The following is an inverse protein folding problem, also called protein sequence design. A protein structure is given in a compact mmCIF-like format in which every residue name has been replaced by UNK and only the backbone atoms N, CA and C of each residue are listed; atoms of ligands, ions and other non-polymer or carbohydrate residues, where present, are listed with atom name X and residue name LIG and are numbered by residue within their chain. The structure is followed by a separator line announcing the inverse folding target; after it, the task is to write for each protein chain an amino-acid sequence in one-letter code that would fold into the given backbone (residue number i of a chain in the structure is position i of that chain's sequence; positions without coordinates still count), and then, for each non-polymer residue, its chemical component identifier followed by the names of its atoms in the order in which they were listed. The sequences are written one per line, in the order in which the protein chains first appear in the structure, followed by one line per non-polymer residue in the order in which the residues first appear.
data_IF_295129840232
#
_entry.id   IF_295129840232
#
_cell.length_a   1.000
_cell.length_b   1.000
_cell.length_c   1.000
_cell.angle_alpha   90.00
_cell.angle_beta   90.00
_cell.angle_gamma   90.00
#
_symmetry.space_group_name_H-M   'P 1'
#
loop_
_entity.id
_entity.type
_entity.pdbx_description
1 polymer ?
#
# COMPACT_ATOMS: atom_id res chain seq x y z
N UNK A 1 -24.40 13.72 22.11
CA UNK A 1 -24.96 12.59 21.41
C UNK A 1 -23.83 12.67 19.96
N UNK A 2 -22.74 11.64 20.09
CA UNK A 2 -22.24 11.53 18.92
C UNK A 2 -23.14 11.01 17.71
N UNK A 3 -23.28 11.54 16.93
CA UNK A 3 -23.88 11.30 15.30
C UNK A 3 -23.40 10.34 15.03
N UNK A 4 -24.16 8.98 15.11
CA UNK A 4 -23.86 7.41 14.21
C UNK A 4 -23.52 8.12 12.90
N UNK A 5 -22.19 7.91 12.39
CA UNK A 5 -21.50 7.56 11.33
C UNK A 5 -22.55 6.44 10.35
N UNK A 6 -23.42 7.03 10.10
CA UNK A 6 -24.07 5.89 8.74
C UNK A 6 -22.78 5.33 7.94
N UNK A 7 -22.60 4.48 8.18
CA UNK A 7 -21.79 2.82 7.10
C UNK A 7 -22.35 3.49 5.70
N UNK A 8 -21.08 4.02 4.93
CA UNK A 8 -21.98 3.91 3.78
C UNK A 8 -21.94 2.54 3.18
N UNK A 9 -23.16 2.65 2.22
CA UNK A 9 -23.48 0.84 1.56
C UNK A 9 -22.03 0.30 1.28
N UNK A 10 -22.01 -0.98 1.74
CA UNK A 10 -20.65 -1.57 0.98
C UNK A 10 -20.07 -1.52 -0.38
N UNK A 11 -19.17 -0.45 -0.98
CA UNK A 11 -18.69 -0.37 -2.40
C UNK A 11 -18.45 -1.78 -2.58
N UNK A 12 -19.09 -2.35 -3.71
CA UNK A 12 -19.34 -3.61 -4.21
C UNK A 12 -17.90 -3.67 -4.31
N UNK A 13 -17.31 -4.54 -3.40
CA UNK A 13 -15.82 -5.35 -3.81
C UNK A 13 -15.38 -5.89 -5.14
N UNK A 14 -14.42 -5.19 -5.58
CA UNK A 14 -14.11 -5.14 -6.96
C UNK A 14 -13.84 -6.53 -7.49
N UNK A 15 -14.91 -7.24 -8.14
CA UNK A 15 -15.07 -8.51 -8.60
C UNK A 15 -13.84 -9.23 -8.96
N UNK A 16 -12.97 -9.94 -8.19
CA UNK A 16 -11.78 -10.34 -8.50
C UNK A 16 -11.75 -11.88 -9.27
N UNK A 17 -11.37 -12.41 -10.30
CA UNK A 17 -11.70 -13.83 -10.36
C UNK A 17 -10.86 -14.57 -9.76
N UNK A 18 -11.83 -16.18 -9.41
CA UNK A 18 -11.09 -16.96 -8.91
C UNK A 18 -9.52 -17.10 -9.15
N UNK A 19 -9.27 -17.61 -8.00
CA UNK A 19 -7.48 -17.56 -7.50
C UNK A 19 -6.89 -16.14 -7.76
N UNK A 20 -6.98 -14.90 -7.93
CA UNK A 20 -5.95 -13.95 -8.17
C UNK A 20 -6.22 -13.45 -6.85
N UNK A 21 -4.42 -12.83 -6.59
CA UNK A 21 -4.27 -12.40 -5.62
C UNK A 21 -3.73 -10.98 -5.54
N UNK A 22 -5.02 -10.21 -4.80
CA UNK A 22 -4.82 -9.10 -4.75
C UNK A 22 -4.42 -8.39 -3.39
N UNK A 23 -4.33 -6.91 -3.37
CA UNK A 23 -4.08 -5.97 -1.64
C UNK A 23 -5.96 -5.70 -2.07
N UNK A 24 -5.93 -5.29 -0.60
CA UNK A 24 -7.52 -4.95 -0.42
C UNK A 24 -7.48 -4.43 1.01
N UNK A 25 -8.06 -2.87 1.33
CA UNK A 25 -8.48 -2.75 2.20
C UNK A 25 -10.15 -2.74 2.18
N UNK A 26 -10.91 -2.01 3.68
CA UNK A 26 -12.34 -2.00 3.76
C UNK A 26 -12.98 -1.48 2.79
N UNK A 27 -12.11 -0.73 1.66
CA UNK A 27 -13.00 -0.50 0.62
C UNK A 27 -13.03 -0.48 -0.82
N UNK A 28 -11.96 -1.72 -0.81
CA UNK A 28 -12.05 -2.40 -1.87
C UNK A 28 -10.28 -3.03 -1.86
N UNK A 29 -10.49 -3.32 -3.67
CA UNK A 29 -8.91 -3.84 -4.07
C UNK A 29 -8.38 -2.38 -4.13
N UNK A 30 -6.60 -2.55 -4.03
CA UNK A 30 -5.91 -1.40 -4.08
C UNK A 30 -4.74 -1.93 -5.02
N UNK A 31 -4.47 -3.35 -5.17
CA UNK A 31 -3.29 -3.38 -6.01
C UNK A 31 -3.64 -5.10 -6.60
N UNK A 32 -4.02 -5.57 -7.62
CA UNK A 32 -4.14 -6.50 -8.49
C UNK A 32 -2.61 -7.17 -8.92
N UNK A 33 -3.18 -9.03 -9.12
CA UNK A 33 -2.05 -9.82 -9.36
C UNK A 33 -0.50 -9.09 -8.53
N UNK A 34 -0.54 -9.68 -7.42
CA UNK A 34 0.46 -8.59 -6.79
C UNK A 34 0.42 -7.19 -6.63
N UNK A 35 2.05 -7.01 -6.57
CA UNK A 35 2.13 -5.43 -7.11
C UNK A 35 1.97 -5.25 -8.14
N UNK A 36 1.50 -5.42 -9.71
CA UNK A 36 1.92 -5.52 -10.97
C UNK A 36 0.79 -4.04 -11.07
N UNK A 37 -0.02 -4.43 -10.61
CA UNK A 37 -1.72 -3.11 -10.75
C UNK A 37 -2.30 -2.53 -9.86
N UNK A 38 -1.64 -1.39 -9.67
CA UNK A 38 -1.86 -0.48 -8.43
C UNK A 38 -3.56 0.45 -9.37
N UNK A 39 -4.27 0.21 -8.12
CA UNK A 39 -5.02 0.76 -8.63
C UNK A 39 -5.22 2.86 -8.63
N UNK A 40 -5.84 3.21 -9.09
CA UNK A 40 -5.94 4.86 -8.74
C UNK A 40 -6.33 5.33 -7.72
N UNK A 41 -6.56 5.07 -6.91
CA UNK A 41 -7.45 5.42 -5.49
C UNK A 41 -6.05 5.25 -4.48
N UNK A 42 -5.17 4.59 -4.88
CA UNK A 42 -4.03 4.68 -3.20
C UNK A 42 -2.63 4.77 -4.54
N UNK A 43 -2.97 6.04 -5.22
CA UNK A 43 -1.73 6.20 -6.32
C UNK A 43 -0.78 7.36 -5.49
N UNK A 44 0.32 7.45 -5.16
CA UNK A 44 1.03 8.75 -4.51
C UNK A 44 0.87 9.75 -5.71
N UNK A 45 0.84 11.13 -5.23
CA UNK A 45 0.81 12.29 -5.35
C UNK A 45 1.62 13.28 -5.02
N UNK A 46 2.04 14.14 -5.39
CA UNK A 46 2.78 15.68 -5.38
C UNK A 46 1.96 16.06 -3.59
N UNK A 47 1.03 15.90 -3.32
CA UNK A 47 -0.05 15.77 -2.40
C UNK A 47 0.30 14.93 -0.85
N UNK A 48 0.91 14.00 -1.35
CA UNK A 48 0.68 13.20 -0.63
C UNK A 48 1.76 12.75 0.85
N UNK A 49 1.04 13.09 2.19
CA UNK A 49 1.75 12.97 3.22
C UNK A 49 1.91 11.50 4.43
N UNK A 50 1.14 10.64 3.67
CA UNK A 50 1.57 9.25 4.19
C UNK A 50 1.57 8.30 3.57
N UNK A 51 2.46 7.42 3.41
CA UNK A 51 2.74 6.38 2.37
C UNK A 51 3.28 5.13 2.82
N UNK A 52 3.04 3.93 2.42
CA UNK A 52 2.59 2.59 2.95
C UNK A 52 3.64 2.03 1.51
N UNK A 53 5.54 1.57 2.19
CA UNK A 53 5.90 0.67 0.69
C UNK A 53 5.12 -0.73 1.63
N UNK A 54 5.37 -1.46 0.23
CA UNK A 54 5.22 -2.63 0.35
C UNK A 54 6.52 -3.65 -0.33
N UNK A 55 7.02 -4.17 0.01
CA UNK A 55 8.40 -4.69 -0.97
C UNK A 55 8.23 -6.42 -1.40
N UNK A 56 8.24 -7.24 -2.01
CA UNK A 56 7.85 -8.14 -2.21
C UNK A 56 8.68 -8.75 -3.13
N UNK A 57 9.09 -10.22 -2.38
CA UNK A 57 10.51 -10.91 -3.38
C UNK A 57 10.22 -12.36 -3.37
N UNK A 58 10.87 -12.85 -4.52
CA UNK A 58 10.80 -14.15 -4.53
C UNK A 58 11.68 -15.13 -4.57
N UNK A 59 11.87 -16.38 -3.51
CA UNK A 59 12.63 -17.21 -3.53
C UNK A 59 13.65 -16.68 -2.12
N UNK A 60 14.34 -17.43 -1.39
CA UNK A 60 14.68 -17.06 -0.18
C UNK A 60 16.38 -15.51 -0.40
N UNK A 61 16.80 -15.74 -1.65
CA UNK A 61 17.45 -14.34 -1.74
C UNK A 61 17.16 -13.02 -2.48
N UNK A 62 15.59 -12.95 -2.36
CA UNK A 62 15.16 -11.74 -2.84
C UNK A 62 15.60 -10.69 -2.36
N UNK A 63 16.46 -9.94 -1.09
CA UNK A 63 17.14 -8.92 -0.58
C UNK A 63 16.28 -8.00 -0.23
N UNK A 64 14.95 -8.40 0.29
CA UNK A 64 13.91 -7.69 1.29
C UNK A 64 15.03 -6.77 1.96
N UNK A 65 15.56 -7.36 3.18
CA UNK A 65 15.79 -6.29 3.99
C UNK A 65 17.05 -4.97 3.74
N UNK A 66 17.78 -5.82 2.59
CA UNK A 66 18.75 -4.54 1.98
C UNK A 66 17.79 -3.83 1.09
N UNK A 67 17.24 -3.78 0.38
CA UNK A 67 16.20 -3.36 -0.24
C UNK A 67 15.25 -2.42 0.74
N UNK A 68 14.63 -2.83 1.71
CA UNK A 68 13.71 -2.25 2.83
C UNK A 68 14.71 -0.61 3.53
N UNK A 69 16.10 -1.42 4.02
CA UNK A 69 17.14 -0.18 4.08
C UNK A 69 17.47 1.02 3.34
N UNK A 70 17.78 0.67 2.12
CA UNK A 70 18.57 1.44 1.23
C UNK A 70 16.94 2.18 0.70
N UNK A 71 15.75 1.84 0.72
CA UNK A 71 14.53 2.83 0.60
C UNK A 71 14.25 3.76 1.93
N UNK A 72 14.43 3.37 2.65
CA UNK A 72 14.43 3.98 4.09
C UNK A 72 15.44 5.20 4.44
N UNK A 73 16.82 5.01 3.81
CA UNK A 73 17.74 5.89 3.57
C UNK A 73 17.52 6.84 2.61
N UNK A 74 16.75 6.42 1.61
CA UNK A 74 16.52 7.51 0.09
C UNK A 74 15.21 7.87 1.23
N UNK A 75 14.17 7.69 1.73
CA UNK A 75 13.13 8.15 2.22
C UNK A 75 13.62 9.36 2.85
N UNK A 76 14.70 9.52 3.89
CA UNK A 76 15.04 9.93 4.95
C UNK A 76 16.30 11.43 4.23
N UNK A 77 16.63 10.94 3.15
CA UNK A 77 17.60 11.79 2.31
C UNK A 77 16.68 13.04 1.11
N UNK A 78 15.47 11.93 0.94
CA UNK A 78 14.75 12.90 -0.21
C UNK A 78 13.00 13.30 0.51
N UNK A 79 13.04 13.30 1.86
CA UNK A 79 12.00 13.64 2.50
C UNK A 79 12.59 13.91 3.76
N UNK A 80 12.83 14.85 4.02
CA UNK A 80 13.58 15.57 5.59
C UNK A 80 12.67 15.78 6.86
N UNK A 81 12.72 15.01 7.83
CA UNK A 81 11.73 15.15 8.49
C UNK A 81 10.75 14.52 8.95
N UNK A 82 10.28 13.14 7.67
CA UNK A 82 9.36 12.10 7.50
C UNK A 82 9.53 11.06 8.71
N UNK A 83 8.71 10.68 9.21
CA UNK A 83 8.73 9.47 9.91
C UNK A 83 9.30 8.42 9.28
N UNK A 84 9.78 7.30 9.63
CA UNK A 84 10.11 6.10 9.00
C UNK A 84 10.45 4.96 9.81
N UNK A 85 9.23 3.86 9.24
CA UNK A 85 8.86 2.93 10.48
C UNK A 85 9.27 1.08 9.75
N UNK A 86 10.25 0.74 9.50
CA UNK A 86 10.65 -0.51 8.90
C UNK A 86 10.36 -1.79 9.74
N UNK A 87 9.51 -2.59 9.10
CA UNK A 87 8.42 -3.74 9.90
C UNK A 87 8.81 -5.04 9.23
#
# INVERSE_FOLDING_TARGET
RPAARRRAPARRRSRSPRREIVWCDDEGVTCRRWNWRQGPRTRLTEESVNAVFLLEGMGPDAGLDAACAELAGLLAQFSPGADVTVR
#
